data_IF_789128560425
#
_entry.id   IF_789128560425
#
_cell.length_a   1.000
_cell.length_b   1.000
_cell.length_c   1.000
_cell.angle_alpha   90.00
_cell.angle_beta   90.00
_cell.angle_gamma   90.00
#
_symmetry.space_group_name_H-M   'P 1'
#
loop_
_entity.id
_entity.type
_entity.pdbx_description
1 polymer ?
#
# COMPACT_ATOMS: atom_id res chain seq x y z
N UNK A 1 -52.02 -78.50 34.04
CA UNK A 1 -52.31 -77.26 32.92
C UNK A 1 -52.63 -76.42 33.95
N UNK A 2 -51.37 -75.32 33.84
CA UNK A 2 -51.67 -74.42 34.77
C UNK A 2 -50.04 -73.73 34.75
N UNK A 3 -49.56 -73.36 33.65
CA UNK A 3 -48.54 -71.90 33.75
C UNK A 3 -48.11 -71.44 34.93
N UNK A 4 -46.55 -71.68 34.87
CA UNK A 4 -45.57 -71.78 35.72
C UNK A 4 -45.11 -70.16 35.02
N UNK A 5 -45.35 -68.55 35.41
CA UNK A 5 -44.71 -67.73 35.14
C UNK A 5 -43.49 -67.55 35.44
N UNK A 6 -42.65 -67.26 34.46
CA UNK A 6 -41.06 -66.83 35.02
C UNK A 6 -41.05 -65.93 35.88
N UNK A 7 -40.25 -65.39 36.69
CA UNK A 7 -39.91 -64.96 37.80
C UNK A 7 -38.76 -63.78 36.78
N UNK A 8 -38.93 -62.94 36.59
CA UNK A 8 -38.18 -62.66 35.47
C UNK A 8 -37.34 -61.21 36.35
N UNK A 9 -36.09 -61.48 36.77
CA UNK A 9 -35.34 -60.55 37.25
C UNK A 9 -35.12 -59.27 37.15
N UNK A 10 -35.80 -57.85 37.64
CA UNK A 10 -36.05 -56.70 37.11
C UNK A 10 -34.36 -56.65 37.09
N UNK A 11 -33.99 -56.39 36.12
CA UNK A 11 -32.22 -55.89 35.64
C UNK A 11 -32.22 -54.55 36.79
N UNK A 12 -31.61 -54.42 37.76
CA UNK A 12 -31.38 -52.81 38.03
C UNK A 12 -30.52 -51.77 37.46
N UNK A 13 -29.94 -52.03 36.09
CA UNK A 13 -29.21 -51.82 35.30
C UNK A 13 -30.94 -50.87 33.80
N UNK A 14 -31.82 -50.54 34.85
CA UNK A 14 -32.95 -49.86 34.19
C UNK A 14 -32.09 -48.37 34.22
N UNK A 15 -32.02 -47.64 33.06
CA UNK A 15 -31.75 -46.27 33.26
C UNK A 15 -33.32 -45.03 33.87
N UNK A 16 -33.25 -45.11 34.82
CA UNK A 16 -34.55 -44.37 35.26
C UNK A 16 -34.31 -43.25 34.83
N UNK A 17 -35.01 -42.30 33.44
CA UNK A 17 -34.68 -41.15 33.22
C UNK A 17 -36.17 -40.62 34.31
N UNK A 18 -35.60 -39.58 34.57
CA UNK A 18 -35.96 -38.82 36.06
C UNK A 18 -36.43 -37.46 35.31
N UNK A 19 -37.59 -37.28 34.69
CA UNK A 19 -38.05 -36.05 34.09
C UNK A 19 -38.22 -35.21 34.72
N UNK A 20 -38.09 -34.03 34.81
CA UNK A 20 -37.94 -32.90 35.42
C UNK A 20 -39.28 -32.34 35.32
N UNK A 21 -40.44 -31.66 36.89
CA UNK A 21 -41.20 -31.24 36.39
C UNK A 21 -41.21 -29.91 35.79
N UNK A 22 -42.03 -29.46 35.31
CA UNK A 22 -42.18 -28.25 34.40
C UNK A 22 -42.28 -26.95 35.54
N UNK A 23 -42.41 -27.17 36.81
CA UNK A 23 -41.71 -26.40 38.13
C UNK A 23 -41.16 -26.34 38.31
N UNK A 24 -40.80 -27.57 38.74
CA UNK A 24 -38.91 -27.66 39.00
C UNK A 24 -37.62 -26.70 37.94
N UNK A 25 -38.19 -27.05 36.45
CA UNK A 25 -37.29 -26.22 35.61
C UNK A 25 -37.73 -24.58 35.50
N UNK A 26 -39.05 -24.22 36.01
CA UNK A 26 -38.98 -22.77 35.63
C UNK A 26 -38.46 -22.16 37.20
N UNK A 27 -38.43 -23.17 38.52
CA UNK A 27 -38.03 -22.32 39.52
C UNK A 27 -36.31 -22.65 39.40
N UNK A 28 -35.85 -23.53 38.97
CA UNK A 28 -33.87 -23.73 38.47
C UNK A 28 -33.76 -22.74 37.64
N UNK A 29 -34.52 -21.62 36.42
CA UNK A 29 -34.35 -21.17 35.67
C UNK A 29 -34.68 -19.21 36.73
N UNK A 30 -35.61 -19.68 37.05
CA UNK A 30 -35.43 -17.88 37.83
C UNK A 30 -34.53 -17.74 38.78
N UNK A 31 -34.21 -19.01 39.34
CA UNK A 31 -33.01 -19.13 40.25
C UNK A 31 -31.59 -18.95 39.84
N UNK A 32 -31.16 -19.80 38.41
CA UNK A 32 -30.27 -19.67 37.82
C UNK A 32 -29.73 -18.07 37.46
N UNK A 33 -31.23 -17.24 36.79
CA UNK A 33 -31.32 -15.99 36.00
C UNK A 33 -30.90 -15.09 37.36
N UNK A 34 -31.31 -15.33 38.83
CA UNK A 34 -31.08 -14.25 39.70
C UNK A 34 -29.28 -14.88 40.30
N UNK A 35 -28.99 -16.11 39.89
CA UNK A 35 -27.90 -16.16 40.35
C UNK A 35 -26.55 -15.33 39.63
N UNK A 36 -26.48 -14.85 38.22
CA UNK A 36 -25.87 -14.06 36.98
C UNK A 36 -25.96 -12.73 37.75
N UNK A 37 -26.19 -12.00 38.70
CA UNK A 37 -25.94 -10.67 39.39
C UNK A 37 -24.80 -10.60 39.56
N UNK A 38 -23.74 -10.57 38.58
CA UNK A 38 -22.35 -10.35 38.31
C UNK A 38 -21.98 -8.83 38.03
N UNK A 39 -21.38 -7.79 38.24
CA UNK A 39 -20.94 -6.65 37.92
C UNK A 39 -20.39 -6.67 36.54
N UNK A 40 -20.08 -5.07 35.80
CA UNK A 40 -19.42 -5.32 34.69
C UNK A 40 -18.00 -4.99 35.27
N UNK A 41 -17.03 -5.59 34.25
CA UNK A 41 -15.95 -5.96 34.28
C UNK A 41 -15.04 -4.26 34.74
N UNK A 42 -13.97 -3.99 35.61
CA UNK A 42 -12.93 -2.99 35.72
C UNK A 42 -12.08 -3.54 34.76
N UNK A 43 -10.80 -2.28 35.15
CA UNK A 43 -9.44 -2.63 35.23
C UNK A 43 -8.92 -3.43 35.85
N UNK A 44 -9.57 -3.02 37.29
CA UNK A 44 -9.52 -3.97 39.13
C UNK A 44 -10.10 -5.36 39.15
N UNK A 45 -11.35 -5.06 38.76
CA UNK A 45 -12.17 -6.12 39.26
C UNK A 45 -12.88 -7.04 37.85
N UNK A 46 -12.66 -8.58 38.14
CA UNK A 46 -13.41 -9.19 36.98
C UNK A 46 -15.35 -8.89 37.32
N UNK A 47 -15.42 -9.03 35.91
CA UNK A 47 -16.86 -9.18 36.09
C UNK A 47 -17.58 -9.13 33.84
N UNK A 48 -18.52 -8.87 33.46
CA UNK A 48 -18.62 -8.77 32.58
C UNK A 48 -18.59 -7.65 31.62
N UNK A 49 -17.96 -7.92 30.04
CA UNK A 49 -17.97 -7.01 29.26
C UNK A 49 -18.59 -7.11 27.81
N UNK A 50 -18.76 -6.39 27.27
CA UNK A 50 -19.38 -6.16 25.94
C UNK A 50 -18.43 -6.40 24.99
N UNK A 51 -18.72 -6.90 23.23
CA UNK A 51 -17.66 -6.93 22.67
C UNK A 51 -17.68 -5.39 21.50
N UNK A 52 -16.64 -5.06 21.17
CA UNK A 52 -16.66 -4.33 20.36
C UNK A 52 -15.47 -4.38 18.70
N UNK A 53 -16.23 -4.17 17.76
CA UNK A 53 -15.41 -4.49 16.52
C UNK A 53 -14.40 -3.23 15.93
N UNK A 54 -14.77 -2.36 16.27
CA UNK A 54 -14.45 -0.83 16.39
C UNK A 54 -12.68 -0.47 16.83
N UNK A 55 -12.16 -0.15 15.79
CA UNK A 55 -10.37 0.34 15.98
C UNK A 55 -9.94 0.96 16.52
N UNK A 56 -10.81 2.30 16.53
CA UNK A 56 -10.70 3.37 17.52
C UNK A 56 -11.40 4.34 18.23
N UNK A 57 -12.37 3.13 18.51
CA UNK A 57 -13.02 3.78 20.29
C UNK A 57 -12.60 4.12 21.54
N UNK A 58 -12.81 5.01 22.13
CA UNK A 58 -12.16 5.22 23.22
C UNK A 58 -12.64 4.71 24.41
N UNK A 59 -13.60 3.35 24.62
CA UNK A 59 -14.20 3.27 25.70
C UNK A 59 -13.42 2.17 26.27
N UNK A 60 -13.79 2.30 27.70
CA UNK A 60 -12.85 1.71 28.52
C UNK A 60 -13.68 0.49 29.16
N UNK A 61 -14.69 0.36 29.00
CA UNK A 61 -16.00 -0.48 29.33
C UNK A 61 -16.04 -2.10 28.59
N UNK A 62 -15.58 -1.90 27.18
CA UNK A 62 -15.82 -2.53 26.41
C UNK A 62 -14.19 -3.32 25.37
N UNK A 63 -14.63 -4.81 25.64
CA UNK A 63 -13.14 -5.65 24.60
C UNK A 63 -13.60 -5.54 23.47
N UNK A 64 -12.01 -5.09 23.04
CA UNK A 64 -11.63 -5.48 21.15
C UNK A 64 -11.95 -6.62 20.98
N UNK A 65 -12.85 -7.26 19.63
CA UNK A 65 -12.48 -8.62 19.28
C UNK A 65 -11.11 -8.59 18.75
N UNK A 66 -10.69 -9.90 18.14
CA UNK A 66 -9.94 -10.43 17.24
C UNK A 66 -10.13 -9.48 15.70
N UNK A 67 -10.93 -9.60 15.23
CA UNK A 67 -11.54 -8.68 14.17
C UNK A 67 -10.85 -7.26 14.70
N UNK A 68 -11.30 -6.20 15.19
CA UNK A 68 -10.54 -5.37 15.26
C UNK A 68 -8.87 -5.26 15.33
N UNK A 69 -8.84 -5.89 16.60
CA UNK A 69 -7.15 -6.22 16.60
C UNK A 69 -6.49 -6.28 14.84
N UNK A 70 -7.00 -7.24 14.51
CA UNK A 70 -6.50 -7.81 12.93
C UNK A 70 -6.41 -6.38 12.00
N UNK A 71 -7.65 -5.71 12.13
CA UNK A 71 -7.61 -4.32 11.04
C UNK A 71 -7.26 -3.26 12.10
N UNK A 72 -7.02 -3.04 12.93
CA UNK A 72 -5.88 -2.53 13.41
C UNK A 72 -4.23 -2.59 13.15
N UNK A 73 -4.07 -3.97 13.14
CA UNK A 73 -2.52 -4.63 12.60
C UNK A 73 -2.07 -4.43 10.76
N UNK A 74 -2.94 -4.47 10.06
CA UNK A 74 -3.48 -4.14 8.48
C UNK A 74 -3.21 -3.05 8.39
N UNK A 75 -4.02 -1.92 8.87
CA UNK A 75 -3.21 -0.55 8.92
C UNK A 75 -2.28 -0.03 9.29
N UNK A 76 -1.41 -0.16 10.66
CA UNK A 76 -0.21 -0.35 11.04
C UNK A 76 0.96 -0.88 9.50
N UNK A 77 0.59 -2.40 9.68
CA UNK A 77 1.67 -2.73 8.54
C UNK A 77 1.36 -2.02 7.23
N UNK A 78 0.02 -1.29 6.52
CA UNK A 78 0.22 -0.52 5.41
C UNK A 78 0.81 0.29 5.55
N UNK A 79 0.88 1.08 7.10
CA UNK A 79 1.49 2.40 6.99
C UNK A 79 2.93 2.14 7.10
N UNK A 80 3.45 1.09 7.82
CA UNK A 80 4.76 1.19 7.24
C UNK A 80 5.67 0.34 6.43
N UNK A 81 4.95 0.03 5.54
CA UNK A 81 4.83 -0.08 4.15
C UNK A 81 5.03 0.81 3.82
N UNK A 82 3.76 1.78 3.70
CA UNK A 82 4.54 3.21 3.01
C UNK A 82 5.45 4.03 3.69
N UNK A 83 5.82 4.11 4.68
CA UNK A 83 6.60 4.81 5.30
C UNK A 83 8.03 4.05 4.81
N UNK A 84 8.33 3.46 4.66
CA UNK A 84 9.67 1.34 4.50
C UNK A 84 9.56 1.83 2.87
N UNK A 85 8.64 2.39 1.86
CA UNK A 85 9.09 2.48 0.43
C UNK A 85 9.85 4.06 0.54
N UNK A 86 11.09 3.40 -0.10
CA UNK A 86 11.45 5.04 -0.89
C UNK A 86 10.73 5.82 -1.32
N UNK A 87 10.44 6.73 -0.84
CA UNK A 87 10.00 7.68 -2.16
C UNK A 87 11.29 7.66 -3.50
N UNK A 88 9.90 6.81 -4.10
CA UNK A 88 11.13 6.25 -5.52
C UNK A 88 11.08 7.43 -6.63
N UNK A 89 10.99 8.72 -6.36
CA UNK A 89 11.72 9.96 -7.03
C UNK A 89 12.79 9.10 -7.86
N UNK A 90 12.49 8.40 -8.72
CA UNK A 90 13.38 7.36 -9.90
C UNK A 90 14.92 7.86 -10.05
N UNK A 91 15.78 6.56 -9.72
CA UNK A 91 16.98 6.81 -10.15
C UNK A 91 18.01 8.45 -10.96
N UNK A 92 19.01 9.05 -10.78
CA UNK A 92 19.33 9.88 -11.78
C UNK A 92 20.60 9.02 -12.42
N UNK A 93 19.86 9.24 -13.90
CA UNK A 93 20.80 8.55 -14.64
C UNK A 93 21.32 9.69 -15.62
N UNK A 94 22.74 8.97 -15.90
CA UNK A 94 23.27 9.73 -17.24
C UNK A 94 23.62 9.14 -18.12
N UNK A 95 24.04 9.60 -19.55
CA UNK A 95 24.58 9.57 -20.12
C UNK A 95 25.45 10.23 -20.69
N UNK A 96 26.73 9.98 -21.28
CA UNK A 96 28.22 10.65 -21.84
C UNK A 96 28.25 10.28 -23.09
N UNK A 97 28.82 11.72 -23.78
CA UNK A 97 29.26 11.40 -25.07
C UNK A 97 29.52 12.67 -25.92
N UNK A 98 29.49 13.18 -27.07
CA UNK A 98 30.14 14.53 -27.74
C UNK A 98 29.60 14.22 -28.96
N UNK A 99 28.09 14.94 -28.49
CA UNK A 99 26.88 15.49 -29.37
C UNK A 99 27.11 16.58 -29.92
N UNK A 100 26.94 17.30 -31.62
CA UNK A 100 26.31 18.27 -32.02
C UNK A 100 25.64 18.39 -32.52
N UNK A 101 25.60 19.52 -33.23
CA UNK A 101 24.25 19.39 -34.84
C UNK A 101 24.27 18.16 -35.55
N UNK A 102 23.35 17.66 -36.11
CA UNK A 102 23.43 16.29 -36.68
C UNK A 102 23.77 15.43 -36.08
N UNK A 103 23.80 14.95 -34.29
CA UNK A 103 24.29 14.20 -33.79
C UNK A 103 22.46 13.36 -33.22
N UNK A 104 22.44 12.29 -32.87
CA UNK A 104 21.38 11.72 -32.39
C UNK A 104 22.05 10.90 -30.97
N UNK A 105 20.89 11.24 -29.97
CA UNK A 105 21.55 10.62 -28.87
C UNK A 105 20.33 9.64 -28.45
N UNK A 106 20.64 8.12 -28.01
CA UNK A 106 19.53 7.56 -27.32
C UNK A 106 19.63 7.13 -26.12
N UNK A 107 18.78 7.47 -24.84
CA UNK A 107 18.52 7.26 -23.83
C UNK A 107 17.42 5.86 -24.01
N UNK A 108 18.11 5.33 -22.93
CA UNK A 108 17.35 3.65 -22.72
C UNK A 108 15.87 3.73 -21.75
N UNK A 109 15.19 5.27 -21.53
CA UNK A 109 13.99 5.22 -21.17
C UNK A 109 12.93 6.39 -21.81
N UNK A 110 11.70 5.68 -21.13
CA UNK A 110 10.62 6.88 -21.86
C UNK A 110 10.34 7.80 -20.90
N UNK A 111 11.28 9.29 -21.46
CA UNK A 111 11.70 10.66 -20.87
C UNK A 111 10.11 11.52 -21.01
N UNK A 112 8.97 10.91 -21.63
CA UNK A 112 7.81 11.54 -21.62
C UNK A 112 7.38 12.36 -20.72
N UNK A 113 7.27 13.82 -20.70
CA UNK A 113 6.70 15.06 -20.05
C UNK A 113 7.97 15.03 -18.93
N UNK A 114 8.90 14.04 -18.93
CA UNK A 114 10.40 14.91 -17.69
C UNK A 114 10.83 16.00 -17.97
N UNK A 115 11.82 16.82 -17.13
CA UNK A 115 12.69 17.53 -17.31
C UNK A 115 14.05 16.81 -17.56
N UNK A 116 14.88 17.21 -18.45
CA UNK A 116 15.81 16.75 -18.56
C UNK A 116 17.01 17.48 -18.53
N UNK A 117 18.36 17.28 -17.88
CA UNK A 117 19.50 18.72 -18.22
C UNK A 117 20.47 18.10 -19.02
N UNK A 118 20.50 18.64 -19.94
CA UNK A 118 21.98 18.67 -20.80
C UNK A 118 22.91 19.48 -20.24
N UNK A 119 24.15 19.08 -20.35
CA UNK A 119 25.93 19.16 -19.82
C UNK A 119 26.68 19.83 -21.39
N UNK A 120 26.81 21.20 -21.72
CA UNK A 120 27.57 21.30 -22.26
C UNK A 120 28.94 21.58 -22.28
N UNK A 121 29.84 21.78 -23.55
CA UNK A 121 31.26 21.67 -23.31
C UNK A 121 31.84 22.96 -21.94
N UNK A 122 33.05 22.81 -21.43
CA UNK A 122 33.08 23.64 -20.45
C UNK A 122 33.69 25.04 -21.23
N UNK A 123 33.81 25.75 -20.18
CA UNK A 123 33.95 27.46 -20.54
C UNK A 123 33.00 28.43 -21.38
N UNK A 124 31.49 27.32 -21.17
CA UNK A 124 30.38 27.74 -21.70
C UNK A 124 29.23 28.53 -20.77
N UNK A 125 29.16 29.78 -20.95
CA UNK A 125 27.99 30.25 -19.67
C UNK A 125 26.81 29.71 -19.50
N UNK A 126 26.42 29.47 -18.41
CA UNK A 126 25.28 28.51 -17.85
C UNK A 126 25.60 26.67 -18.76
N UNK A 127 26.54 26.41 -18.36
CA UNK A 127 27.11 24.65 -18.80
C UNK A 127 25.82 23.75 -18.68
N UNK A 128 25.10 23.72 -17.29
CA UNK A 128 23.85 22.74 -17.31
C UNK A 128 22.82 22.98 -17.97
N UNK A 129 21.81 22.86 -18.76
CA UNK A 129 20.73 23.29 -19.44
C UNK A 129 19.70 22.38 -19.05
N UNK A 130 18.33 22.62 -18.20
CA UNK A 130 17.17 22.01 -18.15
C UNK A 130 16.44 22.21 -19.60
N UNK A 131 16.10 20.94 -19.89
CA UNK A 131 15.03 20.66 -21.36
C UNK A 131 13.83 20.28 -20.77
N UNK A 132 12.49 20.64 -21.04
CA UNK A 132 11.59 19.71 -21.38
C UNK A 132 11.13 19.34 -21.68
N UNK A 133 11.14 17.70 -21.68
CA UNK A 133 10.91 16.45 -23.15
C UNK A 133 9.56 16.54 -23.51
N UNK A 134 8.70 16.53 -24.80
CA UNK A 134 7.53 16.55 -25.33
C UNK A 134 6.85 15.24 -25.05
N UNK A 135 5.53 15.44 -24.77
CA UNK A 135 4.58 13.86 -24.34
C UNK A 135 4.41 13.34 -25.70
N UNK A 136 4.69 13.81 -26.87
CA UNK A 136 4.66 13.45 -28.04
C UNK A 136 5.77 13.46 -29.40
N UNK A 137 6.10 12.55 -29.96
CA UNK A 137 7.10 13.01 -31.05
C UNK A 137 6.78 14.22 -31.46
N UNK A 138 8.20 14.57 -32.21
CA UNK A 138 7.92 16.38 -32.70
C UNK A 138 9.49 16.78 -32.56
N UNK A 139 9.39 17.77 -33.28
CA UNK A 139 10.52 19.09 -33.08
C UNK A 139 10.09 20.32 -32.19
N UNK A 140 11.36 20.43 -31.48
CA UNK A 140 11.24 21.49 -30.60
C UNK A 140 12.16 22.36 -30.67
N UNK A 141 11.84 23.74 -30.47
CA UNK A 141 12.78 24.81 -29.44
C UNK A 141 13.39 24.68 -28.75
N UNK A 142 14.66 25.38 -28.28
CA UNK A 142 14.68 25.22 -26.98
C UNK A 142 15.98 26.57 -27.39
N UNK A 143 15.57 27.55 -26.17
CA UNK A 143 16.50 28.84 -25.93
C UNK A 143 17.78 28.50 -25.07
N UNK A 144 18.76 28.14 -25.05
CA UNK A 144 19.54 28.12 -23.86
C UNK A 144 20.70 29.40 -23.51
N UNK A 145 20.60 29.61 -22.49
CA UNK A 145 20.76 30.31 -21.62
C UNK A 145 22.21 30.63 -21.82
N UNK A 146 22.63 32.11 -21.81
CA UNK A 146 24.28 32.57 -22.32
C UNK A 146 23.90 33.69 -22.97
N UNK A 147 25.47 34.65 -22.68
CA UNK A 147 25.13 35.51 -23.71
C UNK A 147 25.34 35.97 -25.38
N UNK A 148 25.09 34.60 -26.11
CA UNK A 148 25.59 34.35 -27.32
C UNK A 148 24.26 34.26 -28.04
N UNK A 149 23.02 34.86 -27.39
CA UNK A 149 21.44 34.00 -27.77
C UNK A 149 21.54 32.49 -28.83
N UNK A 150 21.84 31.41 -27.68
CA UNK A 150 21.81 30.30 -28.06
C UNK A 150 20.65 29.55 -28.45
N UNK A 151 20.02 28.57 -29.29
CA UNK A 151 19.28 27.92 -29.55
C UNK A 151 19.63 26.52 -29.72
N UNK A 152 18.62 25.49 -29.77
CA UNK A 152 18.85 24.29 -30.74
C UNK A 152 17.75 24.06 -30.92
N UNK A 153 17.45 23.33 -32.34
CA UNK A 153 16.30 22.91 -32.31
C UNK A 153 16.43 20.73 -32.47
N UNK A 154 15.64 20.33 -31.30
CA UNK A 154 15.60 18.88 -31.06
C UNK A 154 14.45 17.89 -31.36
N UNK A 155 14.87 16.98 -32.45
CA UNK A 155 13.67 16.22 -32.81
C UNK A 155 13.55 14.86 -31.36
N UNK A 156 12.86 14.58 -30.85
CA UNK A 156 11.85 13.71 -29.95
C UNK A 156 11.66 12.79 -30.57
N UNK A 157 12.06 11.24 -30.49
CA UNK A 157 11.11 10.48 -31.02
C UNK A 157 10.78 9.47 -29.70
N UNK A 158 9.91 9.09 -29.91
CA UNK A 158 9.50 7.54 -28.21
C UNK A 158 9.31 6.40 -28.88
N UNK A 159 10.18 5.36 -28.78
CA UNK A 159 9.99 3.95 -28.75
C UNK A 159 9.74 3.48 -27.60
N UNK A 160 9.37 2.07 -27.19
CA UNK A 160 9.05 1.24 -26.77
C UNK A 160 10.32 1.07 -25.24
N UNK A 161 9.75 1.94 -24.09
CA UNK A 161 10.67 2.22 -23.01
C UNK A 161 12.06 3.19 -23.70
N UNK A 162 12.42 3.94 -24.88
CA UNK A 162 13.58 4.29 -25.37
C UNK A 162 13.04 5.77 -25.69
N UNK A 163 13.63 6.87 -25.03
CA UNK A 163 13.99 8.00 -25.88
C UNK A 163 14.99 8.50 -26.88
N UNK A 164 14.85 8.76 -28.18
CA UNK A 164 16.09 9.33 -28.92
C UNK A 164 15.71 10.87 -29.31
N UNK A 165 16.88 11.56 -29.22
CA UNK A 165 16.65 13.13 -29.32
C UNK A 165 17.95 13.20 -30.33
N UNK A 166 17.04 13.82 -31.39
CA UNK A 166 18.35 14.26 -32.38
C UNK A 166 18.87 15.90 -32.50
N UNK A 167 19.90 16.40 -32.47
CA UNK A 167 19.98 17.90 -32.50
C UNK A 167 19.64 17.81 -34.24
N UNK A 168 18.71 18.60 -34.52
CA UNK A 168 18.52 19.01 -36.27
C UNK A 168 19.08 20.12 -36.41
N UNK A 169 18.87 21.30 -35.70
CA UNK A 169 20.16 22.50 -35.83
C UNK A 169 20.24 23.07 -34.38
N UNK A 170 21.50 24.01 -34.71
CA UNK A 170 21.31 24.57 -33.51
C UNK A 170 22.98 25.51 -33.21
N UNK A 171 22.73 26.97 -32.59
CA UNK A 171 23.85 27.11 -32.38
C UNK A 171 24.46 27.11 -30.73
N UNK A 172 25.57 26.39 -30.47
CA UNK A 172 25.74 25.94 -29.16
C UNK A 172 25.25 24.40 -29.23
N UNK A 173 25.19 23.41 -29.93
CA UNK A 173 24.37 21.87 -29.57
C UNK A 173 25.82 21.48 -28.69
N UNK A 174 26.75 21.87 -28.80
CA UNK A 174 28.22 21.04 -27.89
C UNK A 174 27.54 19.97 -26.65
N UNK A 175 26.91 19.18 -26.98
CA UNK A 175 26.69 18.39 -25.69
C UNK A 175 27.66 16.96 -25.38
N UNK A 176 27.72 17.37 -23.91
CA UNK A 176 28.73 16.02 -23.57
C UNK A 176 28.22 15.22 -22.69
N UNK A 177 26.68 15.62 -22.20
CA UNK A 177 26.20 14.54 -20.89
C UNK A 177 24.65 15.31 -21.18
N UNK A 178 24.20 14.21 -20.44
CA UNK A 178 22.69 14.03 -20.44
C UNK A 178 22.55 13.55 -18.76
N UNK A 179 21.82 14.36 -17.88
CA UNK A 179 21.35 13.40 -16.85
C UNK A 179 19.63 13.77 -17.10
N UNK A 180 19.49 12.59 -16.27
CA UNK A 180 17.18 12.11 -16.62
C UNK A 180 17.51 11.07 -15.42
N UNK A 181 16.23 11.07 -15.15
CA UNK A 181 15.13 10.15 -14.01
C UNK A 181 14.57 9.12 -14.97
N UNK A 182 14.98 7.97 -14.28
CA UNK A 182 14.68 6.67 -15.02
C UNK A 182 13.29 6.48 -13.88
#
# INVERSE_FOLDING_TARGET
MQDKKPDVPVSEDGDFAVVPTPKYVKKTIEEHALSRNHPNATLQDKGFVVLSNDVGSNSETMAATPKAVKAAYDLASTANQNATKPQTKGSIKSVIGSWNVNSTISIPADLRGQVITFVRLSGLNARHQALPVPLVDGITEQRLAGPNNYWVWLEFKFSDNSTHITVIDGRGANFTQIFYRE
#
